data_IF_749229942179
#
_entry.id   IF_749229942179
#
_cell.length_a   1.000
_cell.length_b   1.000
_cell.length_c   1.000
_cell.angle_alpha   90.00
_cell.angle_beta   90.00
_cell.angle_gamma   90.00
#
_symmetry.space_group_name_H-M   'P 1'
#
loop_
_entity.id
_entity.type
_entity.pdbx_description
1 polymer ?
#
# COMPACT_ATOMS: atom_id res chain seq x y z
N UNK A 1 -7.58 0.10 -11.40
CA UNK A 1 -7.26 -1.16 -10.24
C UNK A 1 -5.44 -1.04 -9.92
N UNK A 2 -5.76 -1.31 -8.62
CA UNK A 2 -4.59 -0.93 -7.46
C UNK A 2 -4.44 -2.57 -7.28
N UNK A 3 -3.12 -2.86 -7.47
CA UNK A 3 -2.42 -3.94 -7.06
C UNK A 3 -0.99 -3.89 -6.64
N UNK A 4 -0.11 -5.17 -5.59
CA UNK A 4 0.99 -5.45 -5.42
C UNK A 4 1.68 -6.49 -5.53
N UNK A 5 2.58 -6.17 -6.31
CA UNK A 5 3.51 -7.32 -6.82
C UNK A 5 4.68 -6.72 -5.59
N UNK A 6 4.89 -8.49 -5.21
CA UNK A 6 6.42 -8.49 -4.13
C UNK A 6 6.20 -10.14 -4.14
N UNK A 7 8.36 -9.99 -4.59
CA UNK A 7 8.28 -11.14 -4.37
C UNK A 7 8.78 -11.97 -2.85
N UNK A 8 8.85 -13.28 -3.29
CA UNK A 8 8.74 -14.28 -2.65
C UNK A 8 9.89 -13.73 -1.28
N UNK A 9 11.08 -13.76 -1.68
CA UNK A 9 11.79 -13.08 -0.45
C UNK A 9 11.67 -11.73 0.29
N UNK A 10 10.92 -11.08 -0.54
CA UNK A 10 9.90 -10.02 0.49
C UNK A 10 9.20 -10.15 1.38
N UNK A 11 8.15 -11.04 1.11
CA UNK A 11 7.24 -11.79 1.98
C UNK A 11 7.38 -12.19 2.99
N UNK A 12 9.18 -13.29 2.78
CA UNK A 12 9.54 -14.12 3.99
C UNK A 12 9.93 -13.31 4.85
N UNK A 13 10.31 -11.94 4.72
CA UNK A 13 10.54 -10.83 5.68
C UNK A 13 9.47 -10.35 6.78
N UNK A 14 7.99 -10.87 6.67
CA UNK A 14 6.73 -10.63 7.58
C UNK A 14 6.58 -12.45 7.54
N UNK A 15 7.48 -13.31 7.72
CA UNK A 15 6.50 -14.97 7.88
C UNK A 15 5.15 -15.17 7.24
N UNK A 16 5.16 -14.70 5.58
CA UNK A 16 4.29 -15.01 4.70
C UNK A 16 5.01 -16.07 3.95
N UNK A 17 4.23 -17.75 4.23
CA UNK A 17 4.51 -19.02 3.04
C UNK A 17 3.16 -18.08 1.51
N UNK A 18 3.92 -18.94 0.91
CA UNK A 18 2.76 -18.76 -0.47
C UNK A 18 1.37 -19.34 -0.52
N UNK A 19 1.24 -20.31 0.44
CA UNK A 19 -0.48 -20.56 0.98
C UNK A 19 -0.61 -19.67 1.83
N UNK A 20 -0.03 -18.81 2.59
CA UNK A 20 -0.39 -17.48 3.26
C UNK A 20 -1.24 -16.21 3.33
N UNK A 21 -1.72 -16.12 2.22
CA UNK A 21 -1.56 -15.30 1.36
C UNK A 21 -2.93 -14.88 1.94
N UNK A 22 -4.28 -15.46 2.04
CA UNK A 22 -5.84 -14.92 2.51
C UNK A 22 -5.56 -14.32 3.76
N UNK A 23 -4.71 -13.97 4.63
CA UNK A 23 -4.27 -13.19 5.62
C UNK A 23 -3.28 -11.89 5.56
N UNK A 24 -3.43 -11.39 4.83
CA UNK A 24 -2.76 -10.17 4.17
C UNK A 24 -3.48 -8.61 4.55
N UNK A 25 -3.13 -7.88 5.44
CA UNK A 25 -3.82 -6.52 4.97
C UNK A 25 -2.70 -5.42 4.52
N UNK A 26 -3.22 -5.39 3.29
CA UNK A 26 -2.53 -3.88 2.91
C UNK A 26 -3.29 -2.77 2.76
N UNK A 27 -2.63 -1.56 3.72
CA UNK A 27 -2.60 -0.08 3.81
C UNK A 27 -1.53 0.62 3.11
N UNK A 28 -2.37 2.16 2.68
CA UNK A 28 -1.55 2.91 2.39
C UNK A 28 -1.26 4.34 3.37
N UNK A 29 -0.47 5.03 2.86
CA UNK A 29 -0.48 5.67 4.27
C UNK A 29 -0.50 7.35 3.56
N UNK A 30 -2.08 8.33 3.70
CA UNK A 30 -2.23 9.08 3.59
C UNK A 30 -1.50 10.36 3.96
N UNK A 31 -0.94 11.66 2.96
CA UNK A 31 -0.60 12.56 3.11
C UNK A 31 -1.99 13.56 3.48
N UNK A 32 -2.40 14.44 4.22
CA UNK A 32 -2.99 15.09 4.69
C UNK A 32 -2.38 16.61 3.73
N UNK A 33 -3.14 17.12 3.19
CA UNK A 33 -3.15 18.53 2.79
C UNK A 33 -4.11 19.17 3.60
N UNK A 34 -4.11 20.85 3.01
CA UNK A 34 -4.95 21.95 3.55
C UNK A 34 -6.85 21.20 3.55
N UNK A 35 -6.88 20.64 2.64
CA UNK A 35 -7.99 19.98 2.20
C UNK A 35 -8.41 18.98 2.18
N UNK A 36 -9.06 17.69 3.00
CA UNK A 36 -9.24 16.57 2.77
C UNK A 36 -9.12 15.97 1.20
N UNK A 37 -9.88 16.77 0.50
CA UNK A 37 -10.12 16.27 -1.11
C UNK A 37 -8.78 16.63 -1.56
N UNK A 38 -7.63 17.83 -1.61
CA UNK A 38 -6.62 17.81 -1.81
C UNK A 38 -5.36 16.25 -1.73
N UNK A 39 -6.18 15.57 -0.71
CA UNK A 39 -4.54 14.68 0.05
C UNK A 39 -4.80 13.65 -0.93
N UNK A 40 -3.59 13.29 -0.26
CA UNK A 40 -2.79 12.18 -1.40
C UNK A 40 -2.40 10.28 -0.49
N UNK A 41 -2.64 10.00 -1.33
CA UNK A 41 -1.68 8.21 -0.58
C UNK A 41 -0.97 7.77 -1.30
N UNK A 42 0.46 7.42 -0.80
CA UNK A 42 1.68 6.59 -1.19
C UNK A 42 1.30 5.13 -1.80
N UNK A 43 1.14 4.72 -2.97
CA UNK A 43 1.04 3.88 -3.40
C UNK A 43 1.96 3.16 -3.98
N UNK A 44 3.03 4.10 -4.23
CA UNK A 44 4.39 3.13 -4.56
C UNK A 44 4.69 2.26 -3.10
N UNK A 45 5.01 2.75 -1.90
CA UNK A 45 5.07 2.33 -0.70
C UNK A 45 4.13 1.87 0.41
N UNK A 46 3.00 0.78 0.07
CA UNK A 46 2.34 0.32 0.83
C UNK A 46 2.68 -0.58 1.96
N UNK A 47 2.38 -0.93 3.04
CA UNK A 47 2.04 -1.02 4.58
C UNK A 47 2.19 -2.49 3.98
N UNK A 48 2.31 -3.69 3.96
CA UNK A 48 1.76 -5.04 4.10
C UNK A 48 2.15 -5.48 5.50
N UNK A 49 0.94 -6.40 5.77
CA UNK A 49 0.95 -6.78 7.53
C UNK A 49 0.59 -8.17 7.23
N UNK A 50 1.24 -9.20 7.74
CA UNK A 50 0.74 -10.59 8.13
C UNK A 50 0.03 -10.25 9.70
N UNK A 51 -1.60 -10.91 9.18
CA UNK A 51 -2.27 -10.58 10.39
C UNK A 51 -2.52 -12.16 11.63
N UNK A 52 -1.74 -12.93 11.20
CA UNK A 52 -1.15 -13.99 11.65
C UNK A 52 0.09 -14.44 12.51
N UNK A 53 1.46 -13.62 12.01
CA UNK A 53 2.69 -13.54 12.25
C UNK A 53 2.80 -12.01 13.44
N UNK A 54 1.60 -11.11 13.17
CA UNK A 54 1.32 -9.57 13.86
C UNK A 54 2.83 -9.17 13.22
N UNK A 55 3.39 -9.72 12.11
CA UNK A 55 4.54 -8.81 11.51
C UNK A 55 3.96 -7.78 10.15
N UNK A 56 4.63 -6.87 10.18
CA UNK A 56 4.31 -5.81 9.43
C UNK A 56 5.70 -4.92 8.55
N UNK A 57 5.37 -4.81 7.55
CA UNK A 57 6.70 -4.14 7.17
C UNK A 57 6.28 -2.81 5.81
N UNK A 58 6.73 -1.80 5.56
CA UNK A 58 6.40 -0.98 4.57
C UNK A 58 7.56 -1.28 2.73
N UNK A 59 6.81 -1.54 2.02
CA UNK A 59 7.82 -2.06 1.08
C UNK A 59 7.83 -1.36 -0.43
N UNK A 60 9.08 -0.49 -0.54
CA UNK A 60 9.03 0.06 -1.68
C UNK A 60 9.15 -1.01 -2.88
N UNK A 61 7.74 -0.53 -3.37
CA UNK A 61 7.41 -0.99 -5.07
C UNK A 61 8.50 -0.94 -6.12
N UNK A 62 9.29 -1.80 -6.68
CA UNK A 62 10.16 -1.62 -7.84
C UNK A 62 9.69 -1.70 -8.74
N UNK A 63 10.04 -1.31 -10.24
CA UNK A 63 9.37 -1.64 -11.25
C UNK A 63 7.99 -1.14 -11.69
N UNK A 64 7.27 -0.20 -10.73
CA UNK A 64 5.96 -0.03 -10.60
C UNK A 64 5.97 1.30 -11.00
N UNK A 65 4.66 1.30 -11.98
CA UNK A 65 3.97 2.40 -12.07
C UNK A 65 3.13 3.40 -11.14
N UNK A 66 3.33 3.16 -9.86
CA UNK A 66 2.99 3.98 -8.99
C UNK A 66 3.67 5.16 -8.32
N UNK A 67 3.36 6.14 -8.09
CA UNK A 67 4.26 7.05 -7.84
C UNK A 67 3.62 7.34 -5.98
N UNK A 68 4.94 8.26 -5.07
CA UNK A 68 4.38 8.47 -3.54
C UNK A 68 3.35 9.64 -3.58
N UNK A 69 2.43 10.21 -4.55
CA UNK A 69 1.66 10.98 -4.67
C UNK A 69 0.49 10.59 -5.41
N UNK A 70 -0.71 9.89 -4.97
CA UNK A 70 -2.27 9.79 -5.43
C UNK A 70 -3.03 10.43 -5.33
N UNK A 71 -3.59 11.21 -6.17
CA UNK A 71 -5.18 12.15 -5.03
C UNK A 71 -6.09 11.18 -4.41
N UNK A 72 -6.70 11.02 -3.75
CA UNK A 72 -7.49 10.23 -3.32
C UNK A 72 -9.47 10.51 -3.66
N UNK A 73 -9.18 11.46 -4.18
CA UNK A 73 -10.73 12.00 -4.96
C UNK A 73 -9.94 12.57 -6.89
N UNK A 74 -11.44 12.26 -7.58
CA UNK A 74 -11.27 13.08 -8.74
C UNK A 74 -11.29 14.21 -8.72
N UNK A 75 -10.55 14.93 -9.50
CA UNK A 75 -10.90 16.49 -10.15
C UNK A 75 -12.52 16.30 -10.33
N UNK A 76 -13.25 17.29 -9.53
CA UNK A 76 -14.34 17.39 -10.12
C UNK A 76 -15.44 17.64 -8.85
N UNK A 77 -15.29 16.59 -7.95
CA UNK A 77 -16.38 16.11 -6.49
C UNK A 77 -16.52 17.15 -5.88
N UNK A 78 -17.90 18.15 -6.07
CA UNK A 78 -18.01 18.54 -5.14
C UNK A 78 -18.10 19.86 -4.86
N UNK A 79 -18.67 20.63 -5.35
CA UNK A 79 -19.16 22.09 -5.11
C UNK A 79 -20.28 21.65 -4.37
#
# INVERSE_FOLDING_TARGET
DYDVELSDEELLKIEIEHDGKEQLLVLTIVTLEETFKDSTTNLLAPIVVNLLAKKGKQFVLNDSIYATKHRLFPEGIGE
#
